data_IF_395193137233
#
_entry.id   IF_395193137233
#
_cell.length_a   1.000
_cell.length_b   1.000
_cell.length_c   1.000
_cell.angle_alpha   90.00
_cell.angle_beta   90.00
_cell.angle_gamma   90.00
#
_symmetry.space_group_name_H-M   'P 1'
#
loop_
_entity.id
_entity.type
_entity.pdbx_description
1 polymer ?
#
# COMPACT_ATOMS: atom_id res chain seq x y z
N UNK A 1 -20.19 8.03 -63.23
CA UNK A 1 -20.51 7.40 -61.99
C UNK A 1 -20.95 8.64 -60.82
N UNK A 2 -22.10 8.53 -60.67
CA UNK A 2 -23.68 9.51 -60.14
C UNK A 2 -22.80 10.11 -59.44
N UNK A 3 -23.13 12.18 -58.93
CA UNK A 3 -23.27 12.44 -58.51
C UNK A 3 -23.93 12.98 -57.66
N UNK A 4 -24.59 13.06 -56.13
CA UNK A 4 -26.24 13.76 -55.92
C UNK A 4 -25.77 14.21 -54.67
N UNK A 5 -25.82 15.93 -54.74
CA UNK A 5 -26.21 16.26 -53.63
C UNK A 5 -27.44 16.44 -53.23
N UNK A 6 -27.89 16.62 -51.83
CA UNK A 6 -29.78 17.43 -51.72
C UNK A 6 -29.44 18.35 -50.79
N UNK A 7 -30.07 19.44 -51.07
CA UNK A 7 -30.21 20.55 -50.09
C UNK A 7 -31.51 20.80 -50.61
N UNK A 8 -32.80 20.97 -49.73
CA UNK A 8 -33.94 21.75 -49.96
C UNK A 8 -34.94 22.24 -48.69
N UNK A 9 -35.21 23.22 -48.79
CA UNK A 9 -36.24 23.96 -47.85
C UNK A 9 -37.19 24.06 -48.10
N UNK A 10 -37.95 24.71 -47.12
CA UNK A 10 -39.17 24.99 -47.00
C UNK A 10 -40.72 24.30 -47.30
N UNK A 11 -41.33 24.05 -46.48
CA UNK A 11 -42.71 25.12 -46.27
C UNK A 11 -43.82 24.15 -45.25
N UNK A 12 -43.84 25.49 -44.66
CA UNK A 12 -44.93 25.65 -43.52
C UNK A 12 -46.42 25.33 -43.53
N UNK A 13 -47.14 24.43 -43.01
CA UNK A 13 -48.69 24.28 -42.54
C UNK A 13 -49.81 23.90 -40.83
N UNK A 14 -49.86 25.04 -40.39
CA UNK A 14 -50.64 24.52 -39.77
C UNK A 14 -52.20 23.81 -39.88
N UNK A 15 -52.24 23.08 -38.96
CA UNK A 15 -53.85 22.80 -38.39
C UNK A 15 -54.26 21.68 -37.57
N UNK A 16 -54.25 21.72 -36.54
CA UNK A 16 -55.49 20.92 -35.87
C UNK A 16 -55.67 19.29 -35.48
N UNK A 17 -55.39 18.74 -34.09
CA UNK A 17 -56.20 17.91 -33.64
C UNK A 17 -56.59 16.32 -33.86
N UNK A 18 -55.49 15.23 -33.35
CA UNK A 18 -56.39 14.12 -32.53
C UNK A 18 -55.82 13.83 -31.72
N UNK A 19 -55.55 13.87 -30.00
CA UNK A 19 -55.24 13.47 -29.25
C UNK A 19 -55.16 12.04 -29.22
N UNK A 20 -54.45 11.11 -29.36
CA UNK A 20 -54.81 9.86 -28.78
C UNK A 20 -53.15 9.26 -28.40
N UNK A 21 -53.74 9.31 -26.99
CA UNK A 21 -53.13 8.53 -25.82
C UNK A 21 -52.04 6.99 -26.38
N UNK A 22 -51.76 7.17 -26.74
CA UNK A 22 -50.71 5.75 -26.86
C UNK A 22 -49.83 6.13 -25.71
N UNK A 23 -50.10 5.50 -24.62
CA UNK A 23 -48.71 5.16 -23.66
C UNK A 23 -47.44 4.72 -23.83
N UNK A 24 -46.44 6.20 -23.57
CA UNK A 24 -45.19 6.04 -24.04
C UNK A 24 -44.91 4.77 -23.64
N UNK A 25 -44.58 3.66 -23.90
CA UNK A 25 -44.03 2.53 -23.79
C UNK A 25 -42.28 3.34 -23.06
N UNK A 26 -42.29 3.33 -21.60
CA UNK A 26 -41.04 3.44 -21.48
C UNK A 26 -39.85 2.46 -21.79
N UNK A 27 -39.09 3.09 -22.83
CA UNK A 27 -38.24 2.81 -23.21
C UNK A 27 -37.04 2.85 -21.61
N UNK A 28 -36.85 1.85 -20.83
CA UNK A 28 -35.65 1.85 -19.80
C UNK A 28 -34.53 1.82 -20.57
N UNK A 29 -33.80 3.30 -19.91
CA UNK A 29 -32.73 3.49 -20.14
C UNK A 29 -31.52 2.13 -19.95
N UNK A 30 -31.06 2.49 -21.56
CA UNK A 30 -29.69 1.29 -20.84
C UNK A 30 -29.07 1.47 -19.98
N UNK A 31 -28.93 0.45 -18.81
CA UNK A 31 -28.71 0.40 -17.59
C UNK A 31 -26.97 0.44 -17.91
N UNK A 32 -26.48 1.13 -17.29
CA UNK A 32 -25.08 1.83 -17.45
C UNK A 32 -24.19 0.47 -17.36
N UNK A 33 -23.44 0.27 -18.23
CA UNK A 33 -22.78 -0.93 -18.33
C UNK A 33 -21.60 -0.65 -17.56
N UNK A 34 -21.06 -1.24 -16.21
CA UNK A 34 -21.00 -1.50 -15.41
C UNK A 34 -19.22 -1.68 -16.00
N UNK A 35 -18.54 -0.57 -16.02
CA UNK A 35 -17.28 -0.10 -16.46
C UNK A 35 -16.36 -0.48 -16.19
N UNK A 36 -16.13 -1.55 -14.63
CA UNK A 36 -15.31 -2.12 -13.90
C UNK A 36 -15.32 -3.09 -13.73
N UNK A 37 -14.63 -3.75 -13.24
CA UNK A 37 -13.88 -5.50 -13.33
C UNK A 37 -13.99 -5.52 -11.85
N UNK A 38 -13.84 -6.71 -11.44
CA UNK A 38 -13.51 -7.32 -10.04
C UNK A 38 -12.38 -7.51 -10.67
N UNK A 39 -11.09 -7.38 -9.47
CA UNK A 39 -9.17 -8.14 -9.91
C UNK A 39 -9.09 -8.44 -8.84
N UNK A 40 -8.74 -10.21 -8.53
CA UNK A 40 -8.76 -10.49 -7.19
C UNK A 40 -7.75 -10.60 -7.74
N UNK A 41 -6.78 -10.46 -5.84
CA UNK A 41 -5.19 -10.54 -5.91
C UNK A 41 -5.11 -11.54 -4.63
N UNK A 42 -4.11 -12.83 -4.74
CA UNK A 42 -3.12 -12.98 -3.93
C UNK A 42 -2.10 -12.84 -3.76
N UNK A 43 -1.33 -12.47 -2.30
CA UNK A 43 0.10 -11.80 -2.31
C UNK A 43 0.15 -13.38 -1.09
N UNK A 44 1.56 -14.41 -1.69
CA UNK A 44 2.73 -15.56 -0.97
C UNK A 44 3.67 -15.05 -1.18
N UNK A 45 4.08 -15.65 -0.12
CA UNK A 45 5.99 -16.19 0.12
C UNK A 45 6.35 -16.55 -1.73
N UNK A 46 7.87 -16.49 -2.32
CA UNK A 46 8.27 -17.52 -3.36
C UNK A 46 7.34 -18.80 -3.58
N UNK A 47 7.08 -19.71 -2.20
CA UNK A 47 6.98 -21.22 -2.22
C UNK A 47 5.04 -21.48 -2.12
N UNK A 48 4.63 -20.18 -2.32
CA UNK A 48 3.20 -19.85 -2.26
C UNK A 48 2.24 -20.95 -0.68
N UNK A 49 3.60 -20.85 -0.21
CA UNK A 49 3.33 -22.13 1.74
C UNK A 49 2.77 -21.04 2.59
N UNK A 50 2.87 -19.62 2.26
CA UNK A 50 2.80 -18.42 3.44
C UNK A 50 2.46 -17.37 2.52
N UNK A 51 0.72 -16.41 2.96
CA UNK A 51 0.38 -15.59 2.91
C UNK A 51 1.12 -14.50 3.72
N UNK A 52 1.27 -13.63 2.60
CA UNK A 52 1.48 -12.30 3.14
C UNK A 52 0.74 -10.85 3.62
N UNK A 53 0.31 -10.78 4.73
CA UNK A 53 -1.15 -9.98 5.18
C UNK A 53 -0.58 -8.26 5.43
N UNK A 54 -1.18 -7.76 5.02
CA UNK A 54 -1.61 -6.32 5.31
C UNK A 54 -0.62 -5.44 4.49
N UNK A 55 -0.25 -5.91 3.19
CA UNK A 55 0.48 -5.64 2.05
C UNK A 55 -0.64 -4.37 1.42
N UNK A 56 0.05 -3.90 0.84
CA UNK A 56 -0.36 -2.59 0.20
C UNK A 56 -0.24 -2.89 -1.45
N UNK A 57 -1.40 -2.85 -2.30
CA UNK A 57 -0.81 -3.31 -3.98
C UNK A 57 -1.78 -2.06 -4.50
N UNK A 58 -1.02 -1.28 -4.96
CA UNK A 58 -0.88 -0.35 -6.05
C UNK A 58 -1.07 -0.28 -7.30
N UNK A 59 -2.45 0.16 -7.65
CA UNK A 59 -2.99 -0.09 -9.20
C UNK A 59 -2.42 1.66 -9.74
N UNK A 60 -1.49 1.95 -10.56
CA UNK A 60 -1.59 3.12 -11.52
C UNK A 60 -1.92 2.98 -12.78
N UNK A 61 -3.22 3.88 -12.90
CA UNK A 61 -3.85 3.81 -14.19
C UNK A 61 -3.02 4.48 -15.14
N UNK A 62 -2.27 4.20 -16.46
CA UNK A 62 -1.35 4.92 -17.16
C UNK A 62 -1.45 6.00 -17.70
N UNK A 63 -2.78 5.86 -18.38
CA UNK A 63 -3.40 6.99 -18.94
C UNK A 63 -3.99 8.45 -18.20
N UNK A 64 -4.72 8.01 -16.66
CA UNK A 64 -5.65 8.75 -15.95
C UNK A 64 -4.24 9.40 -15.08
N UNK A 65 -3.34 8.54 -15.23
CA UNK A 65 -2.18 8.76 -13.31
C UNK A 65 -3.08 8.19 -12.33
N UNK A 66 -4.42 7.95 -11.93
CA UNK A 66 -5.16 7.43 -10.74
C UNK A 66 -4.15 6.60 -10.60
N UNK A 67 -4.17 6.60 -9.39
CA UNK A 67 -4.32 5.65 -8.38
C UNK A 67 -5.02 4.58 -7.37
N UNK A 68 -5.03 3.52 -7.59
CA UNK A 68 -6.05 3.28 -6.46
C UNK A 68 -4.71 1.90 -5.82
N UNK A 69 -5.44 1.97 -4.33
CA UNK A 69 -4.64 1.11 -3.46
C UNK A 69 -5.24 -0.13 -2.85
N UNK A 70 -5.13 -1.08 -2.43
CA UNK A 70 -5.83 -2.05 -1.77
C UNK A 70 -4.83 -2.82 -0.98
N UNK A 71 -5.14 -3.30 0.05
CA UNK A 71 -4.44 -3.79 1.05
C UNK A 71 -5.24 -5.87 1.25
N UNK A 72 -3.54 -6.25 1.98
CA UNK A 72 -3.87 -7.82 1.83
C UNK A 72 -4.72 -8.24 3.19
N UNK A 73 -5.62 -8.94 3.13
CA UNK A 73 -6.26 -9.42 4.31
C UNK A 73 -4.93 -10.75 4.98
N UNK A 74 -5.35 -11.27 6.03
CA UNK A 74 -4.69 -12.55 6.54
C UNK A 74 -4.44 -13.73 5.98
N UNK A 75 -5.26 -14.40 4.58
CA UNK A 75 -5.35 -14.74 4.21
C UNK A 75 -4.24 -14.20 2.55
N UNK A 76 -3.62 -13.09 2.93
CA UNK A 76 -2.86 -12.50 1.91
C UNK A 76 -3.82 -12.00 0.83
N UNK A 77 -5.05 -12.12 0.54
CA UNK A 77 -6.35 -11.80 -0.26
C UNK A 77 -6.38 -10.72 -0.05
N UNK A 78 -6.95 -9.92 -1.88
CA UNK A 78 -7.62 -8.59 -2.05
C UNK A 78 -8.65 -8.83 -3.18
N UNK A 79 -9.42 -7.94 -3.32
CA UNK A 79 -10.13 -7.44 -4.14
C UNK A 79 -10.28 -5.75 -4.69
N UNK A 80 -10.29 -5.14 -6.15
CA UNK A 80 -10.33 -3.53 -6.38
C UNK A 80 -11.20 -4.07 -7.84
N UNK A 81 -11.87 -3.04 -8.25
CA UNK A 81 -13.14 -2.52 -8.77
C UNK A 81 -12.21 -1.83 -10.41
N UNK A 82 -11.24 -2.37 -11.09
CA UNK A 82 -11.00 -1.57 -12.16
C UNK A 82 -11.36 -1.65 -13.29
N UNK A 83 -11.63 0.19 -14.07
CA UNK A 83 -11.46 0.47 -15.13
C UNK A 83 -11.23 -0.66 -16.56
N UNK A 84 -12.21 -0.72 -17.42
CA UNK A 84 -11.90 -1.62 -18.81
C UNK A 84 -11.22 -1.26 -19.53
N UNK A 85 -10.58 -1.36 -20.56
CA UNK A 85 -9.93 -0.72 -21.33
C UNK A 85 -8.70 0.07 -21.01
N UNK A 86 -7.99 -0.21 -19.78
CA UNK A 86 -6.46 0.54 -19.23
C UNK A 86 -5.40 -0.30 -18.71
N UNK A 87 -4.25 0.36 -19.08
CA UNK A 87 -3.01 -0.04 -18.94
C UNK A 87 -3.02 -0.05 -17.02
N UNK A 88 -3.05 -0.55 -16.30
CA UNK A 88 -2.63 -0.45 -14.75
C UNK A 88 -1.00 -0.58 -14.28
N UNK A 89 0.18 0.04 -14.22
CA UNK A 89 1.27 -0.31 -13.66
C UNK A 89 0.82 -1.14 -12.31
N UNK A 90 0.72 -1.97 -12.07
CA UNK A 90 1.05 -2.68 -10.65
C UNK A 90 1.97 -2.89 -10.05
N UNK A 91 1.84 -2.10 -8.70
CA UNK A 91 2.77 -1.95 -7.75
C UNK A 91 2.77 -2.46 -5.85
N UNK A 92 3.94 -3.17 -5.37
CA UNK A 92 3.52 -4.19 -4.87
C UNK A 92 4.27 -2.82 -3.35
N UNK A 93 3.94 -2.40 -2.50
CA UNK A 93 4.50 -1.66 -1.31
C UNK A 93 4.51 -2.30 -0.05
N UNK A 94 5.50 -3.03 0.19
CA UNK A 94 5.91 -3.95 1.59
C UNK A 94 5.58 -3.22 2.64
N UNK A 95 5.02 -3.84 3.95
CA UNK A 95 5.22 -3.14 5.08
C UNK A 95 6.61 -3.15 5.74
N UNK A 96 6.91 -1.40 5.94
CA UNK A 96 8.30 -0.99 5.98
C UNK A 96 8.31 0.07 4.57
N UNK A 97 7.50 0.11 3.92
CA UNK A 97 7.48 1.37 2.80
C UNK A 97 8.15 0.92 1.53
N UNK A 98 8.93 -0.65 1.29
CA UNK A 98 9.54 -0.64 0.16
C UNK A 98 8.33 -0.52 -0.64
N UNK A 99 8.87 -0.47 -2.51
CA UNK A 99 7.72 -0.54 -3.34
C UNK A 99 8.66 -0.94 -4.99
N UNK A 100 8.08 -2.42 -4.90
CA UNK A 100 8.33 -3.42 -5.94
C UNK A 100 7.18 -2.87 -7.44
N UNK A 101 7.80 -2.99 -8.22
CA UNK A 101 7.21 -3.28 -9.67
C UNK A 101 6.97 -4.20 -10.12
N UNK A 102 5.51 -4.54 -10.85
CA UNK A 102 5.47 -5.97 -11.40
C UNK A 102 4.46 -5.79 -12.52
N UNK A 103 5.20 -4.56 -13.22
CA UNK A 103 5.37 -4.04 -14.91
C UNK A 103 3.30 -3.35 -14.91
N UNK A 104 3.09 -3.21 -16.52
CA UNK A 104 1.63 -3.34 -16.66
C UNK A 104 1.01 -4.27 -16.49
N UNK A 105 -0.12 -4.13 -16.12
CA UNK A 105 -1.66 -5.06 -16.83
C UNK A 105 -2.73 -4.51 -17.19
N UNK A 106 -3.38 -4.91 -19.17
CA UNK A 106 -3.97 -4.41 -19.28
C UNK A 106 -5.29 -4.93 -18.63
N UNK A 107 -6.00 -4.54 -18.84
CA UNK A 107 -7.58 -5.05 -18.78
C UNK A 107 -8.57 -4.76 -19.81
N UNK A 108 -8.87 -5.50 -20.70
CA UNK A 108 -9.27 -5.37 -22.16
C UNK A 108 -11.16 -5.11 -21.97
N UNK A 109 -11.21 -4.29 -22.77
CA UNK A 109 -12.95 -3.89 -22.75
C UNK A 109 -13.93 -5.16 -22.54
N UNK A 110 -13.74 -6.37 -22.79
CA UNK A 110 -14.49 -7.61 -22.97
C UNK A 110 -14.36 -8.79 -21.44
N UNK A 111 -13.57 -7.86 -20.36
CA UNK A 111 -13.05 -8.25 -19.53
C UNK A 111 -14.12 -8.30 -18.13
N UNK A 112 -14.21 -9.70 -17.72
CA UNK A 112 -15.37 -9.64 -16.81
C UNK A 112 -14.82 -9.92 -15.12
N UNK A 113 -13.37 -10.33 -15.22
CA UNK A 113 -12.74 -9.91 -13.90
C UNK A 113 -11.23 -11.01 -14.13
N UNK A 114 -10.56 -10.82 -13.13
CA UNK A 114 -8.76 -11.53 -13.08
C UNK A 114 -8.69 -12.02 -11.96
N UNK A 115 -8.23 -13.00 -11.61
CA UNK A 115 -7.06 -13.24 -10.70
C UNK A 115 -5.97 -13.28 -10.90
N UNK A 116 -5.03 -12.81 -9.86
CA UNK A 116 -3.45 -12.75 -10.00
C UNK A 116 -2.81 -13.32 -9.11
N UNK A 117 -1.85 -13.97 -9.14
CA UNK A 117 -0.70 -14.09 -7.89
C UNK A 117 0.43 -13.26 -7.72
N UNK A 118 0.91 -12.81 -6.61
CA UNK A 118 1.71 -12.08 -6.73
C UNK A 118 2.62 -13.04 -5.83
N UNK A 119 3.98 -12.85 -5.82
CA UNK A 119 4.98 -13.58 -5.30
C UNK A 119 6.08 -12.50 -4.41
N UNK A 120 6.91 -13.24 -3.40
CA UNK A 120 7.60 -11.87 -2.74
C UNK A 120 8.07 -12.45 -1.55
N UNK A 121 9.25 -12.96 -1.58
CA UNK A 121 10.17 -12.93 -0.14
C UNK A 121 10.16 -11.91 0.36
N UNK A 122 9.58 -11.50 2.09
CA UNK A 122 9.90 -10.17 3.15
C UNK A 122 11.34 -10.75 3.37
N UNK A 123 12.11 -9.69 3.48
CA UNK A 123 13.13 -9.74 4.44
C UNK A 123 12.89 -9.81 5.80
N UNK A 124 13.62 -11.08 6.63
CA UNK A 124 13.63 -10.87 7.82
C UNK A 124 13.37 -9.13 8.84
N UNK A 125 14.14 -8.48 8.05
CA UNK A 125 14.22 -7.31 9.06
C UNK A 125 14.16 -6.16 8.34
N UNK A 126 13.13 -5.05 8.30
CA UNK A 126 12.70 -4.31 7.58
C UNK A 126 13.07 -2.65 8.20
N UNK A 127 13.16 -1.52 8.05
CA UNK A 127 12.89 -0.42 8.53
C UNK A 127 12.03 0.34 8.53
N UNK A 128 11.67 0.60 9.78
CA UNK A 128 10.75 1.11 10.26
C UNK A 128 10.49 3.12 9.90
N UNK A 129 10.10 2.84 8.32
CA UNK A 129 10.19 4.56 7.93
C UNK A 129 10.13 5.31 8.78
N UNK A 130 10.07 6.62 8.98
CA UNK A 130 9.58 7.75 9.63
C UNK A 130 9.49 7.48 11.19
N UNK A 131 9.79 6.23 11.71
CA UNK A 131 9.86 6.75 13.11
C UNK A 131 10.77 7.64 13.63
N UNK A 132 10.04 8.55 14.11
CA UNK A 132 11.39 9.56 14.52
C UNK A 132 11.18 9.83 16.32
N UNK A 133 12.39 10.34 16.74
CA UNK A 133 12.81 10.82 18.06
C UNK A 133 13.09 12.12 18.08
N UNK A 134 12.91 12.75 19.55
CA UNK A 134 13.82 14.21 19.49
C UNK A 134 14.87 14.04 19.73
N UNK A 135 15.77 15.61 19.27
CA UNK A 135 16.97 15.16 19.35
C UNK A 135 17.57 14.90 20.90
N UNK A 136 18.64 13.98 20.81
CA UNK A 136 18.98 13.04 21.98
C UNK A 136 17.84 12.80 23.17
N UNK A 137 16.46 12.96 22.69
CA UNK A 137 15.89 11.47 23.56
C UNK A 137 15.66 10.23 23.00
N UNK A 138 14.92 9.69 23.53
CA UNK A 138 14.10 8.48 23.03
C UNK A 138 12.24 8.80 22.99
N UNK A 139 11.58 10.31 23.30
CA UNK A 139 10.63 10.42 23.03
C UNK A 139 10.06 10.07 21.91
N UNK A 140 9.12 9.45 21.05
CA UNK A 140 8.57 9.09 20.03
C UNK A 140 7.93 10.34 19.14
N UNK A 141 7.90 10.69 18.50
CA UNK A 141 7.54 12.28 17.41
C UNK A 141 5.90 11.75 17.36
N UNK A 142 5.09 12.89 16.89
CA UNK A 142 3.98 12.33 16.43
C UNK A 142 3.60 11.74 14.66
N UNK A 143 4.73 11.79 14.36
CA UNK A 143 5.23 11.73 12.88
C UNK A 143 5.47 10.21 12.80
N UNK A 144 6.07 9.37 13.89
CA UNK A 144 6.30 7.82 13.58
C UNK A 144 4.95 7.51 14.20
N UNK A 145 3.74 7.68 14.41
CA UNK A 145 3.03 7.09 15.05
C UNK A 145 1.77 6.30 13.64
N UNK A 146 2.05 6.57 12.79
CA UNK A 146 1.75 6.22 11.34
C UNK A 146 2.35 5.02 10.92
N UNK A 147 3.46 5.12 11.22
CA UNK A 147 4.44 4.11 10.39
C UNK A 147 4.09 2.52 11.95
N UNK A 148 4.26 3.21 13.23
CA UNK A 148 4.21 2.32 14.09
C UNK A 148 2.36 1.90 14.41
N UNK A 149 1.03 2.30 13.90
CA UNK A 149 0.08 1.72 13.50
C UNK A 149 0.33 0.62 12.10
N UNK A 150 0.99 0.51 11.49
CA UNK A 150 1.49 -0.65 10.14
C UNK A 150 2.24 -1.95 10.88
N UNK A 151 2.82 -1.52 11.88
CA UNK A 151 3.34 -2.50 12.41
C UNK A 151 2.59 -3.22 13.36
N UNK A 152 1.50 -2.45 14.43
CA UNK A 152 0.80 -2.99 15.41
C UNK A 152 -0.62 -3.58 14.39
N UNK A 153 -0.72 -3.28 13.01
CA UNK A 153 -1.89 -4.12 12.25
C UNK A 153 -0.92 -5.67 11.78
N UNK A 154 0.10 -5.64 11.17
CA UNK A 154 0.82 -6.74 10.82
C UNK A 154 0.82 -7.68 11.94
N UNK A 155 1.04 -7.14 13.18
CA UNK A 155 1.24 -7.90 14.31
C UNK A 155 -0.21 -8.90 14.83
N UNK A 156 -1.34 -7.90 14.34
CA UNK A 156 -2.53 -8.66 14.22
C UNK A 156 -3.07 -9.68 13.76
N UNK A 157 -2.73 -8.89 12.52
CA UNK A 157 -2.71 -10.03 11.12
C UNK A 157 -2.31 -11.51 11.48
N UNK A 158 -0.91 -11.31 12.08
CA UNK A 158 -0.03 -12.36 12.27
C UNK A 158 0.02 -12.39 13.94
N UNK A 159 -0.44 -13.51 14.55
CA UNK A 159 -0.75 -13.44 15.93
C UNK A 159 0.66 -14.29 16.28
N UNK A 160 1.32 -15.02 15.84
CA UNK A 160 2.24 -16.08 16.16
C UNK A 160 3.46 -15.29 16.10
N UNK A 161 3.53 -14.34 15.06
CA UNK A 161 5.00 -13.67 14.82
C UNK A 161 5.54 -13.06 15.64
N UNK A 162 6.84 -13.05 16.19
CA UNK A 162 7.41 -12.53 17.49
C UNK A 162 8.83 -11.52 16.79
N UNK A 163 8.82 -10.22 16.88
CA UNK A 163 9.84 -9.43 16.52
C UNK A 163 10.68 -8.98 17.71
N UNK A 164 11.81 -8.53 17.44
CA UNK A 164 12.69 -7.56 18.11
C UNK A 164 12.91 -6.37 17.14
N UNK A 165 12.41 -5.22 18.17
CA UNK A 165 12.38 -3.67 17.65
C UNK A 165 14.61 -3.50 18.31
N UNK A 166 15.16 -2.80 16.74
CA UNK A 166 17.00 -3.16 16.74
C UNK A 166 16.66 -0.81 16.76
N UNK A 167 17.40 -0.63 17.36
CA UNK A 167 17.89 0.61 17.43
C UNK A 167 19.36 0.50 17.05
N UNK A 168 19.54 1.98 16.14
CA UNK A 168 20.72 1.99 15.58
C UNK A 168 20.95 3.62 15.71
N UNK A 169 22.46 4.71 15.88
CA UNK A 169 22.23 5.57 16.18
C UNK A 169 23.69 5.89 14.66
N UNK A 170 24.01 7.28 14.80
CA UNK A 170 24.79 8.03 14.44
C UNK A 170 26.29 7.52 14.92
N UNK A 171 27.48 7.87 14.46
CA UNK A 171 28.72 7.85 15.26
C UNK A 171 29.44 9.58 16.03
N UNK A 172 28.31 10.20 16.40
CA UNK A 172 27.86 11.44 17.20
C UNK A 172 27.63 11.08 18.45
N UNK A 173 28.93 11.31 19.69
CA UNK A 173 28.70 10.77 20.86
C UNK A 173 29.81 9.75 21.39
N UNK A 174 29.74 9.47 22.47
CA UNK A 174 30.28 8.34 22.77
C UNK A 174 29.65 6.99 22.59
N UNK A 175 30.28 5.78 22.53
CA UNK A 175 29.63 5.14 22.04
C UNK A 175 29.02 4.37 23.07
N UNK A 176 28.87 4.35 23.98
CA UNK A 176 28.19 4.20 25.66
C UNK A 176 27.08 4.77 25.36
N UNK A 177 27.01 6.06 25.55
CA UNK A 177 25.82 6.73 25.06
C UNK A 177 25.15 6.65 23.66
N UNK A 178 25.57 6.23 22.68
CA UNK A 178 25.15 5.81 21.89
C UNK A 178 24.22 4.69 21.59
N UNK A 179 25.14 3.33 22.23
CA UNK A 179 24.61 2.22 22.97
C UNK A 179 23.19 2.47 23.80
N UNK A 180 23.34 3.27 24.84
CA UNK A 180 21.90 3.47 25.69
C UNK A 180 20.57 4.14 25.32
N UNK A 181 21.13 5.17 24.48
CA UNK A 181 20.07 5.57 23.54
C UNK A 181 19.65 5.06 22.38
N UNK A 182 20.32 4.10 21.74
CA UNK A 182 19.56 3.24 20.69
C UNK A 182 18.89 2.31 21.84
N UNK A 183 19.34 1.77 22.65
CA UNK A 183 18.28 0.44 23.13
C UNK A 183 16.98 1.32 23.79
N UNK A 184 17.15 2.42 24.41
CA UNK A 184 16.14 3.19 24.83
C UNK A 184 14.96 3.83 23.77
N UNK A 185 15.26 3.97 22.79
CA UNK A 185 14.71 4.22 21.30
C UNK A 185 13.76 3.03 21.21
N UNK A 186 14.31 1.80 20.89
CA UNK A 186 14.10 0.68 20.29
C UNK A 186 13.03 0.05 21.76
N UNK A 187 13.11 0.16 22.95
CA UNK A 187 12.47 0.31 24.32
C UNK A 187 11.11 1.17 24.08
N UNK A 188 11.61 2.15 23.68
CA UNK A 188 10.27 3.10 23.33
C UNK A 188 8.99 2.64 22.36
N UNK A 189 9.74 2.31 21.50
CA UNK A 189 8.92 2.15 20.33
C UNK A 189 8.02 0.45 20.78
N UNK A 190 8.51 -0.57 21.60
CA UNK A 190 8.14 -1.73 22.10
C UNK A 190 7.33 -1.18 23.22
N UNK A 191 7.33 -0.36 24.24
CA UNK A 191 6.39 0.55 24.96
C UNK A 191 5.03 0.87 24.40
N UNK A 192 5.42 1.21 23.00
CA UNK A 192 4.23 1.72 22.27
C UNK A 192 3.24 0.84 22.37
N UNK A 193 4.01 0.24 21.40
CA UNK A 193 3.42 -1.20 20.52
C UNK A 193 2.72 -2.15 21.33
N UNK A 194 2.76 -2.24 22.81
CA UNK A 194 2.83 -2.75 23.83
C UNK A 194 1.28 -2.15 24.50
N UNK A 195 1.01 -1.03 24.48
CA UNK A 195 0.49 0.07 24.96
C UNK A 195 -0.68 0.03 23.67
N UNK A 196 -0.64 -0.30 22.56
CA UNK A 196 -1.31 -0.59 21.14
C UNK A 196 -2.35 -2.38 21.68
N UNK A 197 -1.86 -2.85 22.36
CA UNK A 197 -2.30 -4.12 22.73
C UNK A 197 -1.82 -5.07 22.04
N UNK A 198 -0.61 -5.13 21.87
CA UNK A 198 0.35 -6.38 21.09
C UNK A 198 0.45 -6.80 22.45
N UNK A 199 0.94 -8.30 22.79
CA UNK A 199 1.26 -9.10 24.03
C UNK A 199 3.49 -8.65 24.09
N UNK A 200 3.50 -8.36 25.04
CA UNK A 200 5.02 -7.90 25.63
C UNK A 200 5.96 -9.14 24.84
N UNK A 201 5.08 -10.61 25.15
CA UNK A 201 6.12 -11.40 24.92
C UNK A 201 6.50 -11.89 23.35
N UNK A 202 5.46 -10.96 22.76
CA UNK A 202 6.01 -11.28 21.09
C UNK A 202 6.64 -10.62 20.66
N UNK A 203 7.26 -9.66 21.60
CA UNK A 203 7.80 -8.28 21.59
C UNK A 203 9.57 -8.37 22.45
N UNK A 204 10.71 -7.77 21.66
CA UNK A 204 12.01 -7.85 22.35
C UNK A 204 12.65 -6.51 21.76
N UNK A 205 13.68 -5.91 22.55
CA UNK A 205 14.14 -4.48 21.64
C UNK A 205 15.74 -5.12 22.34
N UNK A 206 16.62 -4.17 21.40
CA UNK A 206 18.16 -3.91 21.62
C UNK A 206 18.58 -2.92 21.21
N UNK A 207 19.51 -2.19 21.90
CA UNK A 207 20.22 -1.25 21.00
C UNK A 207 21.42 -1.44 20.51
N UNK A 208 21.71 -1.22 19.44
CA UNK A 208 23.15 -1.45 19.02
C UNK A 208 24.29 -0.26 18.83
N UNK A 209 23.89 1.01 18.91
CA UNK A 209 24.58 2.26 18.68
C UNK A 209 25.28 2.57 17.87
N UNK A 210 25.89 2.64 17.09
CA UNK A 210 27.22 3.17 16.03
C UNK A 210 27.77 1.81 15.37
N UNK A 211 27.70 0.35 15.95
CA UNK A 211 28.14 -0.58 15.41
C UNK A 211 27.99 -0.87 14.86
N UNK A 212 27.15 -0.86 13.80
CA UNK A 212 25.90 -1.18 12.51
C UNK A 212 25.43 -0.31 11.82
N UNK A 213 26.78 0.96 10.95
CA UNK A 213 25.84 1.58 10.21
C UNK A 213 25.81 1.42 8.95
N UNK A 214 24.53 1.72 8.39
CA UNK A 214 23.92 1.07 6.77
C UNK A 214 24.64 1.96 5.71
N UNK A 215 25.21 3.37 6.50
CA UNK A 215 25.76 4.64 5.27
C UNK A 215 26.81 5.35 5.84
N UNK A 216 27.78 5.50 5.25
CA UNK A 216 29.01 6.57 5.70
C UNK A 216 28.66 7.56 6.87
N UNK A 217 29.31 7.63 7.70
CA UNK A 217 29.01 8.72 9.19
C UNK A 217 30.21 10.25 8.42
N UNK A 218 30.50 10.47 7.44
CA UNK A 218 31.16 11.68 7.00
C UNK A 218 30.02 12.61 6.73
N UNK A 219 29.06 12.21 6.38
CA UNK A 219 28.08 12.86 5.76
C UNK A 219 26.68 13.30 7.16
N UNK A 220 26.41 14.52 6.74
CA UNK A 220 24.92 14.53 7.17
C UNK A 220 23.89 13.67 6.76
N UNK A 221 23.92 13.54 5.98
CA UNK A 221 22.86 12.39 4.81
C UNK A 221 23.15 10.88 5.33
N UNK A 222 24.49 10.44 5.02
CA UNK A 222 24.99 9.44 6.03
C UNK A 222 24.34 8.98 6.60
N UNK A 223 24.66 9.60 8.17
CA UNK A 223 24.71 10.08 9.78
C UNK A 223 23.01 9.74 9.57
N UNK A 224 22.30 10.81 8.85
CA UNK A 224 20.29 10.49 9.19
C UNK A 224 20.21 8.91 8.65
N UNK A 225 20.58 7.96 7.68
CA UNK A 225 20.46 7.58 7.09
C UNK A 225 20.63 6.27 8.36
N UNK A 226 21.56 6.44 9.23
CA UNK A 226 22.13 5.23 10.30
C UNK A 226 21.14 5.50 11.61
N UNK A 227 21.10 6.69 12.13
CA UNK A 227 19.98 7.08 12.97
C UNK A 227 18.48 6.33 12.30
N UNK A 228 18.11 5.01 12.42
CA UNK A 228 17.22 4.57 11.88
C UNK A 228 16.80 3.32 13.31
N UNK A 229 15.54 2.81 13.11
CA UNK A 229 14.99 1.40 13.72
C UNK A 229 14.16 0.68 12.91
N UNK A 230 14.84 -0.88 13.34
CA UNK A 230 14.55 -1.43 12.53
C UNK A 230 13.58 -2.34 13.16
N UNK A 231 12.75 -3.56 12.82
CA UNK A 231 12.03 -4.24 13.32
C UNK A 231 12.14 -5.82 12.54
N UNK A 232 12.81 -6.60 13.61
CA UNK A 232 13.53 -8.01 12.67
C UNK A 232 12.10 -9.18 13.76
N UNK A 233 12.15 -10.07 12.06
CA UNK A 233 11.12 -11.14 12.70
C UNK A 233 11.83 -12.04 13.22
N UNK A 234 11.55 -12.66 14.49
CA UNK A 234 12.78 -13.25 15.62
C UNK A 234 11.82 -15.17 15.13
N UNK A 235 10.68 -15.03 14.40
CA UNK A 235 9.95 -16.34 14.68
C UNK A 235 8.92 -15.51 13.60
N UNK A 236 7.98 -16.65 13.12
CA UNK A 236 6.70 -16.47 12.29
C UNK A 236 5.79 -17.73 12.04
#
# INVERSE_FOLDING_TARGET
MKKITYSMFVFAFLCIYAINAQTPKQTTPTNLTNNKIPVRMTLTNMEKTKPLPNETILFVNQKTKKETATKTNKEGKTEVNLEKGFIYDVKFRATGGDTYDYGPFEIENNATGFTLTLQYEPPRSFELKNVEFDSGKATLKPVSFAALSELIELMKLKPTTEIEIRGHTDNVGTPEGNLKLSEARAKAVVDYVVLKGIDKKRLTFKGFGDTQPKNNNDTPQGRQKNRRTEASVTKD
#
